data_IF_597752665797
#
_entry.id   IF_597752665797
#
_cell.length_a   1.000
_cell.length_b   1.000
_cell.length_c   1.000
_cell.angle_alpha   90.00
_cell.angle_beta   90.00
_cell.angle_gamma   90.00
#
_symmetry.space_group_name_H-M   'P 1'
#
loop_
_entity.id
_entity.type
_entity.pdbx_description
1 polymer ?
#
# COMPACT_ATOMS: atom_id res chain seq x y z
N UNK A 1 -26.32 -15.25 -4.41
CA UNK A 1 -24.72 -15.97 -4.29
C UNK A 1 -23.26 -14.75 -3.90
N UNK A 2 -23.90 -13.67 -5.38
CA UNK A 2 -22.54 -12.39 -5.03
C UNK A 2 -22.63 -11.73 -3.43
N UNK A 3 -23.67 -11.64 -2.71
CA UNK A 3 -23.53 -10.85 -1.82
C UNK A 3 -22.95 -11.61 -0.75
N UNK A 4 -22.67 -12.54 -0.30
CA UNK A 4 -21.80 -13.36 0.06
C UNK A 4 -20.33 -12.93 0.65
N UNK A 5 -20.18 -13.04 -1.08
CA UNK A 5 -18.90 -12.57 -1.24
C UNK A 5 -17.94 -11.47 -1.04
N UNK A 6 -18.76 -10.55 -0.96
CA UNK A 6 -18.84 -8.93 -0.78
C UNK A 6 -18.69 -8.66 0.75
N UNK A 7 -19.80 -9.39 1.52
CA UNK A 7 -19.22 -9.42 2.70
C UNK A 7 -17.72 -9.29 3.48
N UNK A 8 -17.29 -11.11 2.72
CA UNK A 8 -16.00 -11.39 3.36
C UNK A 8 -15.03 -10.84 2.38
N UNK A 9 -15.02 -10.15 1.16
CA UNK A 9 -14.25 -9.12 0.62
C UNK A 9 -13.80 -8.20 1.58
N UNK A 10 -15.40 -7.42 2.05
CA UNK A 10 -15.10 -6.50 2.25
C UNK A 10 -14.12 -6.14 4.09
N UNK A 11 -14.09 -7.13 4.99
CA UNK A 11 -13.66 -7.65 6.15
C UNK A 11 -12.28 -8.00 5.99
N UNK A 12 -11.62 -8.62 5.07
CA UNK A 12 -10.03 -8.79 4.28
C UNK A 12 -9.57 -7.29 3.83
N UNK A 13 -10.64 -6.88 3.38
CA UNK A 13 -10.14 -5.22 2.77
C UNK A 13 -9.50 -4.77 3.54
N UNK A 14 -10.82 -4.21 5.22
CA UNK A 14 -10.46 -3.97 6.25
C UNK A 14 -8.70 -4.33 6.95
N UNK A 15 -8.94 -5.29 6.73
CA UNK A 15 -7.83 -6.12 7.31
C UNK A 15 -6.46 -5.84 6.95
N UNK A 16 -6.50 -6.25 5.63
CA UNK A 16 -5.29 -5.42 4.62
C UNK A 16 -5.12 -4.65 4.60
N UNK A 17 -5.92 -3.31 4.55
CA UNK A 17 -5.39 -2.54 4.61
C UNK A 17 -5.14 -2.05 5.90
N UNK A 18 -5.46 -2.06 7.31
CA UNK A 18 -5.09 -1.46 8.14
C UNK A 18 -3.56 -2.40 8.72
N UNK A 19 -3.49 -3.44 8.26
CA UNK A 19 -1.61 -4.08 8.27
C UNK A 19 -0.95 -3.56 7.54
N UNK A 20 -1.26 -3.50 6.07
CA UNK A 20 -0.73 -2.64 5.15
C UNK A 20 -0.41 -0.53 5.50
N UNK A 21 -1.10 -0.71 6.09
CA UNK A 21 -0.76 0.93 6.28
C UNK A 21 0.07 1.39 7.39
N UNK A 22 -0.11 0.44 8.73
CA UNK A 22 1.09 0.75 9.89
C UNK A 22 2.21 0.13 9.51
N UNK A 23 2.39 -1.06 8.30
CA UNK A 23 3.76 -1.07 7.96
C UNK A 23 4.26 0.08 6.80
N UNK A 24 3.59 0.41 5.88
CA UNK A 24 4.13 1.77 5.69
C UNK A 24 4.11 3.03 6.49
N UNK A 25 3.14 2.90 7.13
CA UNK A 25 3.71 4.14 8.33
C UNK A 25 4.98 4.14 9.17
N UNK A 26 5.53 2.59 9.13
CA UNK A 26 7.12 2.07 10.45
C UNK A 26 8.05 2.71 8.57
N UNK A 27 7.89 2.09 7.94
CA UNK A 27 8.95 2.02 7.10
C UNK A 27 8.65 4.12 6.35
N UNK A 28 7.68 4.63 6.65
CA UNK A 28 7.75 5.57 6.54
C UNK A 28 8.61 6.38 7.42
N UNK A 29 8.73 6.38 8.67
CA UNK A 29 8.57 7.12 9.90
C UNK A 29 10.28 6.06 9.89
N UNK A 30 10.83 5.49 9.67
CA UNK A 30 11.97 4.64 9.37
C UNK A 30 13.29 5.64 8.66
N UNK A 31 12.93 5.68 7.66
CA UNK A 31 13.14 6.47 6.22
C UNK A 31 13.38 8.01 6.28
N UNK A 32 11.87 8.63 6.52
CA UNK A 32 11.89 10.21 6.86
C UNK A 32 11.48 10.61 8.03
N UNK A 33 11.48 9.86 9.27
CA UNK A 33 10.68 10.45 10.30
C UNK A 33 8.99 11.30 10.38
N UNK A 34 8.40 10.26 9.31
CA UNK A 34 6.78 11.07 9.68
C UNK A 34 6.08 9.20 9.10
N UNK A 35 5.05 9.15 9.92
CA UNK A 35 4.11 8.34 9.87
C UNK A 35 3.14 8.22 8.24
N UNK A 36 3.19 9.58 7.70
CA UNK A 36 2.41 10.22 6.34
C UNK A 36 3.10 9.35 5.78
N UNK A 37 2.98 8.21 5.09
CA UNK A 37 4.01 7.63 4.22
C UNK A 37 3.80 8.08 2.83
N UNK A 38 2.65 8.70 2.07
CA UNK A 38 2.25 9.27 0.90
C UNK A 38 3.13 10.77 0.76
N UNK A 39 3.49 11.02 2.04
CA UNK A 39 4.74 12.35 2.30
C UNK A 39 5.88 11.77 2.45
N UNK A 40 6.21 10.99 2.51
CA UNK A 40 7.35 10.44 3.15
C UNK A 40 8.74 10.43 2.15
N UNK A 41 7.82 10.57 0.62
CA UNK A 41 9.09 10.96 -0.53
C UNK A 41 9.29 8.71 -0.74
N UNK A 42 8.37 7.77 -0.33
CA UNK A 42 8.63 6.52 -0.83
C UNK A 42 8.07 6.18 -2.29
N UNK A 43 8.99 5.06 -3.01
CA UNK A 43 9.11 5.23 -4.32
C UNK A 43 7.56 4.45 -4.88
N UNK A 44 6.66 5.60 -5.32
CA UNK A 44 5.56 4.69 -5.83
C UNK A 44 5.47 4.72 -7.31
N UNK A 45 5.37 4.18 -8.00
CA UNK A 45 5.24 4.00 -9.35
C UNK A 45 3.62 5.08 -9.91
N UNK A 46 3.29 5.14 -11.08
CA UNK A 46 2.57 6.43 -11.43
C UNK A 46 1.23 6.02 -11.25
N UNK A 47 0.98 4.77 -11.58
CA UNK A 47 -0.22 4.70 -10.98
C UNK A 47 -1.35 4.46 -9.56
N UNK A 48 0.12 4.29 -8.67
CA UNK A 48 -0.09 4.24 -7.51
C UNK A 48 -0.14 5.92 -6.49
N UNK A 49 0.66 6.76 -7.36
CA UNK A 49 0.80 8.15 -6.84
C UNK A 49 -0.89 8.89 -7.48
N UNK A 50 -1.03 8.17 -8.62
CA UNK A 50 -2.36 8.61 -9.10
C UNK A 50 -3.19 8.34 -8.14
N UNK A 51 -3.79 7.47 -7.58
CA UNK A 51 -4.80 6.31 -6.43
C UNK A 51 -4.76 7.73 -5.51
N UNK A 52 -3.16 7.34 -4.63
CA UNK A 52 -3.28 8.59 -3.79
C UNK A 52 -3.44 10.22 -3.98
N UNK A 53 -3.39 10.57 -5.36
CA UNK A 53 -3.91 11.73 -5.54
C UNK A 53 -5.20 12.40 -5.50
N UNK A 54 -5.91 11.00 -6.48
CA UNK A 54 -7.23 11.28 -6.86
C UNK A 54 -8.28 11.23 -5.23
N UNK A 55 -7.54 10.29 -4.56
CA UNK A 55 -7.97 10.16 -3.10
C UNK A 55 -8.10 11.31 -2.20
N UNK A 56 -6.77 11.76 -2.08
CA UNK A 56 -6.97 13.38 -1.82
C UNK A 56 -7.38 14.57 -1.90
N UNK A 57 -7.97 14.23 -3.54
CA UNK A 57 -9.16 15.54 -3.94
C UNK A 57 -9.92 14.85 -3.55
N UNK A 58 -10.43 13.95 -3.32
CA UNK A 58 -11.86 13.56 -2.98
C UNK A 58 -12.22 13.51 -1.37
N UNK A 59 -11.15 14.28 -0.56
CA UNK A 59 -11.00 14.91 0.68
C UNK A 59 -11.41 16.37 0.79
N UNK A 60 -12.52 16.40 1.78
CA UNK A 60 -13.40 17.28 2.29
C UNK A 60 -11.61 18.88 3.22
N UNK A 61 -12.14 19.94 2.98
CA UNK A 61 -11.30 20.69 3.54
C UNK A 61 -11.21 20.64 5.01
N UNK A 62 -11.97 19.94 5.58
CA UNK A 62 -12.51 19.84 7.19
C UNK A 62 -11.19 18.56 7.55
N UNK A 63 -11.85 17.45 6.17
CA UNK A 63 -10.72 16.24 6.73
C UNK A 63 -9.27 16.44 6.21
N UNK A 64 -8.61 17.21 5.19
CA UNK A 64 -7.35 17.91 5.44
C UNK A 64 -6.96 18.75 6.48
N UNK A 65 -7.66 18.28 7.07
CA UNK A 65 -6.90 19.91 8.08
C UNK A 65 -7.17 19.37 9.44
N UNK A 66 -7.78 17.60 9.55
CA UNK A 66 -8.04 16.88 10.62
C UNK A 66 -8.01 15.35 10.53
N UNK A 67 -7.28 14.94 11.31
CA UNK A 67 -7.25 13.02 11.04
C UNK A 67 -6.87 12.74 9.16
N UNK A 68 -6.36 14.01 8.73
CA UNK A 68 -5.97 13.39 7.24
C UNK A 68 -5.32 12.19 6.47
N UNK A 69 -5.02 11.59 7.29
CA UNK A 69 -4.13 9.84 7.43
C UNK A 69 -5.52 9.29 7.31
N UNK A 70 -6.24 8.90 8.12
CA UNK A 70 -7.12 8.01 8.36
C UNK A 70 -8.48 8.38 7.65
N UNK A 71 -8.49 9.52 7.12
CA UNK A 71 -9.40 9.63 5.99
C UNK A 71 -8.91 9.48 4.43
N UNK A 72 -7.39 9.80 4.42
CA UNK A 72 -7.33 8.92 3.22
C UNK A 72 -7.22 7.69 2.82
N UNK A 73 -6.72 7.22 4.13
CA UNK A 73 -6.47 5.59 4.08
C UNK A 73 -7.98 4.98 3.92
N UNK A 74 -8.82 5.11 4.79
CA UNK A 74 -9.88 5.39 3.93
C UNK A 74 -10.45 5.29 2.70
N UNK A 75 -10.21 6.40 1.96
CA UNK A 75 -11.08 6.74 0.67
C UNK A 75 -9.88 5.82 -0.42
N UNK A 76 -9.23 5.20 -0.19
CA UNK A 76 -8.14 4.53 -0.77
C UNK A 76 -8.62 3.07 -1.02
N UNK A 77 -8.80 2.19 -2.93
CA UNK A 77 -9.34 1.38 -2.97
C UNK A 77 -8.67 -0.07 -1.99
N UNK A 78 -9.65 -1.59 -2.09
CA UNK A 78 -8.71 -2.62 -2.13
C UNK A 78 -8.04 -2.91 -3.33
N UNK A 79 -8.41 -2.32 -4.75
CA UNK A 79 -7.33 -2.45 -5.80
C UNK A 79 -6.16 -1.74 -5.60
N UNK A 80 -6.14 -0.18 -5.16
CA UNK A 80 -5.18 0.56 -4.24
C UNK A 80 -4.12 -0.41 -3.40
N UNK A 81 -4.61 -1.00 -2.51
CA UNK A 81 -3.98 -2.20 -1.54
C UNK A 81 -3.33 -3.34 -2.13
N UNK A 82 -3.91 -3.76 -2.83
CA UNK A 82 -3.47 -4.59 -4.20
C UNK A 82 -2.31 -4.51 -5.10
N UNK A 83 -2.57 -3.44 -5.68
CA UNK A 83 -1.07 -2.83 -6.45
C UNK A 83 0.13 -3.03 -5.88
N UNK A 84 -0.01 -2.83 -4.81
CA UNK A 84 1.30 -2.67 -3.87
C UNK A 84 2.16 -3.74 -3.58
N UNK A 85 0.97 -5.31 -3.58
CA UNK A 85 1.02 -6.32 -4.21
C UNK A 85 2.52 -7.11 -5.27
N UNK A 86 2.29 -5.86 -6.16
CA UNK A 86 2.89 -6.13 -7.37
C UNK A 86 4.51 -5.76 -7.26
N UNK A 87 4.97 -5.89 -8.28
CA UNK A 87 6.58 -5.82 -8.49
C UNK A 87 6.80 -4.38 -8.49
N UNK A 88 6.17 -3.60 -8.72
CA UNK A 88 6.04 -2.34 -8.85
C UNK A 88 6.20 -2.03 -10.46
N UNK A 89 6.34 -0.76 -11.05
CA UNK A 89 6.34 0.15 -12.09
C UNK A 89 6.90 1.43 -12.64
N UNK A 90 6.24 2.26 -13.52
CA UNK A 90 7.62 3.33 -13.90
C UNK A 90 6.89 4.88 -13.60
N UNK A 91 8.01 5.50 -12.95
CA UNK A 91 7.73 6.37 -12.42
C UNK A 91 8.11 7.64 -13.35
N UNK A 92 7.18 8.14 -14.17
CA UNK A 92 7.66 9.52 -14.79
C UNK A 92 7.37 10.55 -14.00
N UNK A 93 8.60 10.80 -13.31
CA UNK A 93 8.37 12.35 -12.82
C UNK A 93 8.47 13.42 -13.71
N UNK A 94 9.82 13.40 -14.59
CA UNK A 94 10.15 14.29 -15.44
C UNK A 94 11.21 14.24 -16.20
N UNK A 95 11.43 14.22 -17.45
CA UNK A 95 12.39 13.52 -18.72
C UNK A 95 13.79 14.70 -17.93
N UNK A 96 14.28 14.17 -17.58
CA UNK A 96 15.02 12.56 -18.07
C UNK A 96 14.99 11.56 -16.66
N UNK A 97 14.58 12.05 -15.51
CA UNK A 97 14.58 11.21 -13.92
C UNK A 97 13.23 10.40 -14.42
N UNK A 98 13.26 9.58 -15.70
CA UNK A 98 12.56 7.96 -15.69
C UNK A 98 13.15 7.43 -14.83
N UNK A 99 12.61 6.25 -13.70
CA UNK A 99 12.83 5.36 -12.93
C UNK A 99 11.38 4.40 -12.64
N UNK A 100 11.82 3.62 -11.72
CA UNK A 100 10.62 2.33 -11.56
C UNK A 100 10.87 2.41 -10.09
N UNK A 101 9.79 2.04 -9.93
CA UNK A 101 9.56 1.67 -8.63
C UNK A 101 9.61 -0.01 -8.26
N UNK A 102 10.81 -0.64 -7.46
CA UNK A 102 10.59 -1.85 -7.19
C UNK A 102 10.22 -1.73 -5.97
N UNK A 103 8.52 -2.41 -5.88
CA UNK A 103 8.10 -2.45 -4.90
C UNK A 103 8.27 -4.04 -3.72
N UNK A 104 9.84 -4.76 -4.39
CA UNK A 104 10.20 -5.78 -3.84
C UNK A 104 11.20 -5.45 -2.91
N UNK A 105 12.19 -4.62 -3.28
CA UNK A 105 13.22 -3.81 -2.28
C UNK A 105 12.54 -2.95 -1.53
N UNK A 106 11.99 -2.41 -2.11
CA UNK A 106 11.63 -0.70 -1.69
C UNK A 106 10.27 -0.90 -0.32
N UNK A 107 9.17 -2.04 -0.99
CA UNK A 107 8.18 -2.29 0.15
C UNK A 107 8.30 -3.56 0.79
N UNK A 108 8.33 -4.09 0.33
CA UNK A 108 8.10 -5.85 0.93
C UNK A 108 8.90 -6.46 2.04
N UNK A 109 10.36 -6.19 1.42
CA UNK A 109 11.29 -6.83 2.27
C UNK A 109 11.48 -6.09 3.25
N UNK A 110 11.27 -4.08 3.31
CA UNK A 110 11.34 -3.62 4.44
C UNK A 110 10.25 -3.77 5.30
N UNK A 111 9.18 -4.39 4.77
CA UNK A 111 8.16 -4.35 5.82
C UNK A 111 7.10 -4.77 6.05
N UNK A 112 5.99 -4.49 4.52
CA UNK A 112 4.81 -5.23 4.11
C UNK A 112 5.01 -6.37 4.13
N UNK A 113 5.87 -7.88 4.36
CA UNK A 113 6.00 -8.96 4.26
C UNK A 113 5.33 -9.36 5.78
N UNK A 114 5.53 -7.98 6.70
CA UNK A 114 5.13 -8.41 8.36
C UNK A 114 3.74 -8.28 8.29
N UNK A 115 2.57 -8.13 7.42
CA UNK A 115 1.77 -8.09 6.81
C UNK A 115 0.67 -9.24 6.92
N UNK A 116 1.41 -10.07 6.51
CA UNK A 116 0.99 -11.60 6.28
C UNK A 116 1.20 -12.30 7.40
N UNK A 117 1.06 -12.60 8.54
CA UNK A 117 1.39 -13.47 9.31
C UNK A 117 1.20 -14.95 9.48
N UNK A 118 2.12 -15.90 9.04
CA UNK A 118 1.68 -17.16 8.50
C UNK A 118 2.00 -17.23 7.41
N UNK A 119 2.30 -16.59 6.71
CA UNK A 119 2.39 -16.57 5.39
C UNK A 119 3.54 -17.10 4.03
N UNK A 120 5.02 -17.48 5.04
CA UNK A 120 5.69 -18.30 5.48
C UNK A 120 5.91 -19.61 5.20
N UNK A 121 4.60 -20.41 6.48
CA UNK A 121 4.53 -21.07 6.66
C UNK A 121 3.46 -22.26 5.87
N UNK A 122 2.49 -20.97 5.35
CA UNK A 122 1.70 -21.14 4.21
C UNK A 122 2.29 -21.42 2.85
N UNK A 123 3.37 -21.16 2.89
CA UNK A 123 4.10 -21.52 1.07
C UNK A 123 5.08 -22.32 1.30
N UNK A 124 6.02 -22.95 2.45
CA UNK A 124 6.29 -24.24 3.03
C UNK A 124 5.15 -25.16 3.23
N UNK A 125 4.07 -25.16 3.46
CA UNK A 125 3.04 -26.27 3.15
C UNK A 125 2.70 -26.53 1.99
N UNK A 126 2.96 -25.59 0.85
CA UNK A 126 2.54 -26.03 -0.43
C UNK A 126 3.63 -25.63 -0.75
N UNK A 127 4.89 -26.12 -0.72
CA UNK A 127 5.78 -26.35 -1.76
C UNK A 127 6.54 -25.32 -2.29
N UNK A 128 5.59 -23.90 -1.84
CA UNK A 128 5.99 -22.64 -2.98
C UNK A 128 7.29 -21.96 -2.04
N UNK A 129 7.79 -21.15 -2.71
CA UNK A 129 9.01 -20.00 -2.06
C UNK A 129 7.60 -19.11 -1.55
N UNK A 130 8.60 -18.31 -0.01
CA UNK A 130 7.53 -16.96 0.42
C UNK A 130 8.29 -15.99 -0.60
N UNK A 131 8.13 -15.79 -1.51
CA UNK A 131 8.62 -14.77 -2.11
C UNK A 131 7.21 -13.98 -3.19
N UNK A 132 7.15 -12.76 -3.40
CA UNK A 132 6.24 -12.50 -4.67
C UNK A 132 6.20 -13.20 -5.81
N UNK A 133 8.10 -13.15 -6.54
CA UNK A 133 7.98 -13.83 -7.69
C UNK A 133 7.90 -15.58 -7.67
#
# INVERSE_FOLDING_TARGET
MASACMGDIAILEVALRNHMDRQLSLIALEQAGTEDWYMAGLRFDDRTQRQIREAWGHLTIQQKKWHTHGHLVAALTFGFWRNLLENGGAIHARWPDEGSADYENDLWRKGIVKSFPGGRRHAADANAKWTRD
#
